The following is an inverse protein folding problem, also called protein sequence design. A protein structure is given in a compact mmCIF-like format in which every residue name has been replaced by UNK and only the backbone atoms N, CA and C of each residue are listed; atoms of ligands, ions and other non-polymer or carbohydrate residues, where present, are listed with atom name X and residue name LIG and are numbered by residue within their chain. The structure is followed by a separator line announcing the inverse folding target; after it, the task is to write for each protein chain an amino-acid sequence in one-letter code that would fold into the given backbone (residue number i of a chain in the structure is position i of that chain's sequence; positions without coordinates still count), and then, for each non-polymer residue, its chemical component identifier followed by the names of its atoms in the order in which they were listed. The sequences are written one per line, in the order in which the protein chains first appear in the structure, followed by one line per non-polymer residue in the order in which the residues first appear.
data_IF_466855051651
#
_entry.id   IF_466855051651
#
_cell.length_a   1.000
_cell.length_b   1.000
_cell.length_c   1.000
_cell.angle_alpha   90.00
_cell.angle_beta   90.00
_cell.angle_gamma   90.00
#
_symmetry.space_group_name_H-M   'P 1'
#
loop_
_entity.id
_entity.type
_entity.pdbx_description
1 polymer ?
#
# COMPACT_ATOMS: atom_id res chain seq x y z
N UNK A 1 5.45 -16.44 14.44
CA UNK A 1 4.77 -16.34 13.17
C UNK A 1 4.73 -15.08 12.26
N UNK A 2 4.85 -15.68 10.76
CA UNK A 2 5.13 -14.26 10.15
C UNK A 2 4.46 -13.75 9.90
N UNK A 3 4.43 -12.49 9.58
CA UNK A 3 3.65 -11.04 9.16
C UNK A 3 3.88 -10.76 7.87
N UNK A 4 2.93 -10.47 7.57
CA UNK A 4 3.02 -9.68 5.70
C UNK A 4 2.88 -7.93 5.69
N UNK A 5 3.38 -8.11 4.72
CA UNK A 5 3.69 -6.02 4.67
C UNK A 5 2.94 -6.08 3.33
N UNK A 6 2.46 -4.63 3.41
CA UNK A 6 1.98 -3.91 2.16
C UNK A 6 2.01 -2.55 2.21
N UNK A 7 2.73 -2.03 1.32
CA UNK A 7 3.41 -0.86 1.25
C UNK A 7 2.50 -0.19 -0.13
N UNK A 8 1.59 0.94 0.64
CA UNK A 8 0.65 1.30 -0.57
C UNK A 8 1.11 3.05 -1.21
N UNK A 9 0.62 2.99 -2.28
CA UNK A 9 0.92 3.66 -3.54
C UNK A 9 1.93 5.04 -3.13
N UNK A 10 3.32 4.21 -2.97
CA UNK A 10 4.70 5.13 -2.56
C UNK A 10 5.67 5.90 -4.16
N UNK A 11 4.13 6.11 -4.95
CA UNK A 11 4.20 6.76 -6.08
C UNK A 11 5.03 8.14 -6.64
N UNK A 12 5.84 8.33 -7.00
CA UNK A 12 6.31 10.03 -7.11
C UNK A 12 5.09 10.82 -7.49
N UNK A 13 4.01 11.01 -8.01
CA UNK A 13 2.97 11.97 -8.11
C UNK A 13 2.22 12.11 -6.69
N UNK A 14 2.82 10.89 -5.46
CA UNK A 14 1.90 11.32 -4.33
C UNK A 14 3.27 11.63 -3.38
N UNK A 15 4.30 11.29 -3.42
CA UNK A 15 5.28 11.92 -2.60
C UNK A 15 5.96 12.81 -2.95
N UNK A 16 6.49 12.92 -4.07
CA UNK A 16 7.11 14.33 -4.33
C UNK A 16 6.27 15.67 -4.50
N UNK A 17 7.17 16.54 -3.65
CA UNK A 17 6.12 17.98 -3.29
C UNK A 17 5.96 18.50 -4.68
N UNK A 18 6.52 18.14 -6.14
CA UNK A 18 5.73 18.83 -7.20
C UNK A 18 5.01 17.26 -8.31
N UNK A 19 5.12 16.67 -7.20
CA UNK A 19 3.50 15.53 -8.03
C UNK A 19 2.44 15.85 -8.11
N UNK A 20 1.54 15.09 -8.97
CA UNK A 20 0.56 15.65 -10.05
C UNK A 20 -0.57 15.59 -8.99
N UNK A 21 -0.54 14.47 -7.82
CA UNK A 21 -1.25 14.44 -6.44
C UNK A 21 -0.23 14.91 -5.38
N UNK A 22 0.25 15.42 -5.14
CA UNK A 22 1.41 15.39 -3.99
C UNK A 22 0.36 15.26 -2.55
N UNK A 23 1.00 14.54 -1.37
CA UNK A 23 -0.04 14.43 -0.67
C UNK A 23 1.45 15.52 0.63
N UNK A 24 0.73 16.43 1.46
CA UNK A 24 1.91 17.78 2.31
C UNK A 24 2.75 16.53 2.81
N UNK A 25 3.72 16.64 2.84
CA UNK A 25 4.72 16.21 3.83
C UNK A 25 5.42 15.23 3.48
N UNK A 26 4.83 14.47 2.75
CA UNK A 26 4.84 12.74 2.28
C UNK A 26 6.24 12.46 1.57
N UNK A 27 6.86 13.36 1.36
CA UNK A 27 7.87 13.37 0.82
C UNK A 27 8.95 13.05 2.09
N UNK A 28 8.94 13.22 3.09
CA UNK A 28 9.85 13.40 4.39
C UNK A 28 9.65 11.82 4.90
N UNK A 29 8.95 10.69 4.62
CA UNK A 29 8.06 9.57 4.58
C UNK A 29 9.71 8.40 3.77
N UNK A 30 9.75 8.98 2.23
CA UNK A 30 10.55 8.05 1.84
C UNK A 30 12.03 7.12 2.34
N UNK A 31 12.41 7.80 2.92
CA UNK A 31 13.69 7.59 3.81
C UNK A 31 13.02 6.81 4.85
N UNK A 32 12.72 7.33 6.18
CA UNK A 32 12.02 6.23 6.77
C UNK A 32 11.39 5.30 6.23
N UNK A 33 10.47 5.50 5.61
CA UNK A 33 10.27 3.80 5.04
C UNK A 33 11.38 2.55 4.03
N UNK A 34 12.14 3.71 3.28
CA UNK A 34 13.11 2.77 2.78
C UNK A 34 13.60 2.08 4.23
N UNK A 35 14.33 2.99 5.32
CA UNK A 35 14.88 2.29 6.51
C UNK A 35 14.35 1.09 7.04
N UNK A 36 12.93 1.49 7.36
CA UNK A 36 12.03 0.04 7.93
C UNK A 36 12.21 -0.81 7.21
N UNK A 37 11.95 -0.91 5.93
CA UNK A 37 11.89 -2.02 5.20
C UNK A 37 13.52 -2.82 4.94
N UNK A 38 14.22 -2.38 5.16
CA UNK A 38 15.80 -2.45 5.14
C UNK A 38 15.90 -3.29 6.15
N UNK A 39 15.02 -2.87 7.51
CA UNK A 39 15.25 -3.54 9.09
C UNK A 39 14.46 -5.33 9.06
N UNK A 40 13.70 -5.53 7.89
CA UNK A 40 12.71 -6.50 7.75
C UNK A 40 13.69 -7.22 7.48
N UNK A 41 13.50 -8.64 8.62
CA UNK A 41 13.98 -10.29 8.37
C UNK A 41 12.83 -11.10 7.23
N UNK A 42 13.35 -12.41 7.16
CA UNK A 42 13.07 -13.29 6.05
C UNK A 42 12.45 -13.96 7.32
N UNK A 43 13.41 -14.19 8.81
CA UNK A 43 12.24 -15.16 9.63
C UNK A 43 10.66 -14.38 10.16
N UNK A 44 10.49 -13.16 9.78
CA UNK A 44 9.51 -12.30 10.52
C UNK A 44 8.37 -12.35 9.65
N UNK A 45 8.83 -11.84 8.32
CA UNK A 45 8.19 -11.09 7.26
C UNK A 45 7.91 -12.17 6.22
N UNK A 46 6.42 -12.64 5.40
CA UNK A 46 6.34 -13.59 4.84
C UNK A 46 6.36 -13.31 3.01
N UNK A 47 6.18 -12.01 3.47
CA UNK A 47 6.50 -11.34 2.22
C UNK A 47 6.10 -9.71 2.30
N UNK A 48 6.21 -8.78 0.88
CA UNK A 48 6.51 -7.80 0.60
C UNK A 48 5.67 -7.22 -0.38
N UNK A 49 4.33 -6.38 -0.78
CA UNK A 49 3.64 -6.07 -1.76
C UNK A 49 3.79 -4.80 -1.81
N UNK A 50 4.09 -4.33 -2.84
CA UNK A 50 3.53 -3.03 -3.24
C UNK A 50 2.49 -2.75 -4.13
N UNK A 51 1.89 -1.51 -3.61
CA UNK A 51 0.62 -1.27 -5.14
C UNK A 51 1.24 -0.10 -5.35
N UNK A 52 0.67 -0.03 -6.70
CA UNK A 52 -0.16 1.29 -7.93
C UNK A 52 -1.12 1.65 -7.89
N UNK A 53 -1.15 2.43 -7.54
CA UNK A 53 -2.38 3.43 -8.94
C UNK A 53 -2.21 3.77 -10.39
N UNK A 54 -2.45 2.94 -11.03
CA UNK A 54 -2.31 2.98 -12.27
C UNK A 54 -3.20 3.50 -13.19
N UNK A 55 -3.28 4.93 -13.68
CA UNK A 55 -4.22 5.31 -14.58
C UNK A 55 -3.42 5.08 -15.87
N UNK A 56 -4.56 5.37 -16.80
CA UNK A 56 -4.85 6.14 -18.10
C UNK A 56 -4.93 7.08 -18.52
N UNK A 57 -4.38 7.84 -19.26
CA UNK A 57 -4.83 9.43 -19.68
C UNK A 57 -5.98 9.56 -20.31
N UNK A 58 -6.29 8.62 -21.12
CA UNK A 58 -7.65 8.51 -22.03
C UNK A 58 -8.56 8.26 -21.20
N UNK A 59 -8.49 7.30 -20.40
CA UNK A 59 -9.61 6.58 -19.16
C UNK A 59 -10.12 7.62 -17.90
N UNK A 60 -9.26 8.34 -17.34
CA UNK A 60 -9.13 8.92 -16.17
C UNK A 60 -10.01 9.58 -16.14
N UNK A 61 -10.30 10.94 -17.33
CA UNK A 61 -10.76 11.87 -17.27
C UNK A 61 -12.59 11.24 -17.46
N UNK A 62 -13.42 9.98 -17.79
CA UNK A 62 -14.66 9.88 -17.53
C UNK A 62 -14.59 8.83 -16.48
N UNK A 63 -13.36 8.95 -15.03
CA UNK A 63 -13.83 8.30 -13.72
C UNK A 63 -14.37 9.04 -13.05
N UNK A 64 -14.80 8.29 -11.92
CA UNK A 64 -16.07 9.20 -10.26
C UNK A 64 -14.81 9.27 -9.90
N UNK A 65 -13.47 9.53 -10.15
CA UNK A 65 -12.06 9.82 -9.39
C UNK A 65 -11.52 11.17 -10.15
N UNK A 66 -11.73 11.74 -11.48
CA UNK A 66 -11.83 12.81 -12.23
C UNK A 66 -12.54 13.93 -11.61
N UNK A 67 -13.25 13.88 -10.85
CA UNK A 67 -14.22 14.80 -10.29
C UNK A 67 -13.53 14.99 -8.73
N UNK A 68 -12.79 14.42 -8.50
CA UNK A 68 -12.56 14.67 -7.23
C UNK A 68 -10.66 15.06 -7.25
N UNK A 69 -10.13 14.96 -8.70
CA UNK A 69 -8.79 14.93 -8.12
C UNK A 69 -7.90 14.75 -9.14
N UNK A 70 -6.82 15.59 -9.91
CA UNK A 70 -6.23 15.74 -11.62
C UNK A 70 -5.61 14.52 -11.77
N UNK A 71 -5.77 14.09 -12.65
CA UNK A 71 -4.92 13.05 -13.55
C UNK A 71 -3.50 13.00 -12.75
N UNK A 72 -3.16 11.48 -12.66
CA UNK A 72 -2.11 10.98 -11.89
C UNK A 72 -1.54 10.15 -11.90
N UNK A 73 -0.62 9.44 -11.63
CA UNK A 73 -0.34 7.85 -11.77
C UNK A 73 0.09 7.74 -12.92
N UNK A 74 -0.34 7.76 -14.44
CA UNK A 74 -0.71 7.67 -15.39
C UNK A 74 0.56 6.23 -15.81
N UNK A 75 0.50 5.38 -16.06
CA UNK A 75 1.32 4.16 -16.89
C UNK A 75 2.69 4.70 -17.58
N UNK A 76 3.97 4.27 -16.89
CA UNK A 76 4.76 4.19 -17.18
C UNK A 76 5.84 6.08 -17.52
N UNK A 77 5.01 7.11 -16.78
CA UNK A 77 5.15 8.60 -16.62
C UNK A 77 6.36 8.59 -15.46
N UNK A 78 7.21 9.30 -14.89
CA UNK A 78 7.93 9.43 -14.10
C UNK A 78 6.72 10.19 -12.42
N UNK A 79 5.65 10.12 -12.96
CA UNK A 79 5.23 10.29 -11.93
C UNK A 79 4.31 9.15 -11.16
N UNK A 80 4.33 7.99 -11.95
CA UNK A 80 3.59 6.55 -11.54
C UNK A 80 4.91 5.77 -11.10
N UNK A 81 6.00 6.38 -11.78
CA UNK A 81 7.09 4.99 -10.41
C UNK A 81 7.47 5.79 -9.16
N UNK A 82 8.01 4.01 -8.45
CA UNK A 82 7.93 4.08 -6.94
C UNK A 82 8.99 4.73 -6.58
N UNK A 83 8.80 5.36 -5.51
CA UNK A 83 9.80 6.47 -5.19
C UNK A 83 11.12 5.91 -3.35
N UNK A 84 10.42 4.39 -3.54
CA UNK A 84 10.91 3.56 -2.73
C UNK A 84 11.63 2.04 -3.75
N UNK A 85 13.10 2.17 -3.09
CA UNK A 85 14.22 0.72 -3.91
C UNK A 85 13.48 -0.55 -3.38
N UNK A 86 12.99 -1.39 -3.98
CA UNK A 86 12.49 -3.08 -4.13
C UNK A 86 13.75 -3.56 -2.82
N UNK A 87 14.99 -3.54 -3.84
CA UNK A 87 16.42 -4.14 -3.52
C UNK A 87 16.82 -3.82 -2.27
N UNK A 88 16.40 -2.97 -1.48
CA UNK A 88 16.71 -2.62 -0.08
C UNK A 88 15.44 -3.55 0.88
N UNK A 89 14.54 -4.68 0.13
CA UNK A 89 13.86 -5.20 0.84
C UNK A 89 15.15 -6.39 1.23
N UNK A 90 15.27 -7.43 2.03
CA UNK A 90 15.76 -8.26 2.27
C UNK A 90 15.71 -10.03 1.43
N UNK A 91 16.79 -9.75 0.39
CA UNK A 91 16.54 -11.16 -0.47
C UNK A 91 15.81 -12.42 -0.24
N UNK A 92 15.31 -12.35 0.78
CA UNK A 92 15.24 -13.74 1.14
C UNK A 92 14.13 -13.45 1.72
N UNK A 93 13.03 -11.96 1.26
CA UNK A 93 11.49 -11.94 1.41
C UNK A 93 11.20 -11.84 0.11
N UNK A 94 10.16 -12.18 -0.25
CA UNK A 94 9.29 -12.18 -1.48
C UNK A 94 8.76 -11.13 -1.84
N UNK A 95 8.85 -10.09 -2.85
CA UNK A 95 8.41 -8.84 -3.33
C UNK A 95 7.41 -9.22 -4.07
N UNK A 96 6.37 -8.16 -4.21
CA UNK A 96 5.29 -8.85 -5.24
C UNK A 96 4.71 -7.13 -5.41
N UNK A 97 3.95 -6.75 -6.32
CA UNK A 97 3.38 -6.02 -7.36
C UNK A 97 1.89 -6.14 -7.19
N UNK A 98 0.89 -5.19 -6.83
CA UNK A 98 -0.28 -4.86 -7.50
C UNK A 98 -0.34 -3.74 -8.13
N UNK A 99 -1.21 -3.79 -9.19
CA UNK A 99 -1.59 -2.18 -9.99
C UNK A 99 -3.39 -2.60 -10.26
N UNK A 100 -3.41 -1.15 -9.49
CA UNK A 100 -5.47 -0.64 -9.39
C UNK A 100 -5.30 -0.07 -9.83
N UNK A 101 -6.91 0.59 -10.42
CA UNK A 101 -7.01 1.75 -11.51
C UNK A 101 -8.17 2.57 -10.51
N UNK A 102 -8.18 2.64 -8.77
CA UNK A 102 -8.95 3.05 -8.27
C UNK A 102 -8.74 3.03 -6.69
N UNK A 103 -8.48 3.73 -5.68
CA UNK A 103 -8.35 3.87 -4.81
C UNK A 103 -8.69 2.59 -3.72
N UNK A 104 -9.68 1.85 -3.37
CA UNK A 104 -10.15 0.73 -3.29
C UNK A 104 -9.19 -0.48 -4.09
N UNK A 105 -8.34 -1.02 -3.83
CA UNK A 105 -7.54 -1.99 -4.02
C UNK A 105 -8.10 -3.09 -4.35
N UNK A 106 -9.51 -3.23 -3.22
CA UNK A 106 -10.54 -4.20 -3.41
C UNK A 106 -11.83 -4.48 -4.27
N UNK A 107 -11.64 -2.96 -4.54
CA UNK A 107 -13.20 -2.66 -6.02
C UNK A 107 -13.09 -3.69 -7.00
N UNK A 108 -12.00 -3.62 -7.81
CA UNK A 108 -11.96 -4.46 -8.81
C UNK A 108 -11.45 -6.08 -9.13
N UNK A 109 -12.31 -6.90 -9.51
CA UNK A 109 -12.77 -8.05 -9.47
C UNK A 109 -11.23 -8.85 -10.08
N UNK A 110 -10.54 -8.54 -11.54
CA UNK A 110 -10.02 -9.22 -11.99
C UNK A 110 -8.74 -8.68 -11.65
N UNK A 111 -7.87 -8.29 -10.67
CA UNK A 111 -7.07 -7.40 -10.23
C UNK A 111 -5.92 -8.67 -9.73
N UNK A 112 -4.55 -8.74 -10.65
CA UNK A 112 -3.59 -9.80 -10.11
C UNK A 112 -2.56 -9.20 -8.82
N UNK A 113 -1.73 -10.27 -8.09
CA UNK A 113 -0.39 -9.77 -7.89
C UNK A 113 0.48 -10.63 -8.47
N UNK A 114 0.90 -9.50 -8.64
CA UNK A 114 3.00 -10.23 -9.42
C UNK A 114 4.11 -10.47 -8.32
N UNK A 115 4.56 -11.86 -8.71
CA UNK A 115 5.79 -11.76 -7.75
C UNK A 115 7.34 -10.99 -8.72
N UNK A 116 7.74 -9.81 -8.40
CA UNK A 116 8.37 -9.22 -9.01
C UNK A 116 9.60 -9.89 -9.56
N UNK A 117 10.36 -11.11 -8.42
CA UNK A 117 11.32 -11.95 -8.95
C UNK A 117 11.28 -12.59 -10.43
N UNK A 118 10.16 -12.71 -10.37
CA UNK A 118 9.90 -14.31 -11.85
C UNK A 118 8.28 -13.50 -12.79
N UNK A 119 7.81 -12.57 -12.61
CA UNK A 119 6.60 -12.44 -13.01
C UNK A 119 5.37 -12.76 -13.08
N UNK A 120 5.56 -14.25 -11.82
CA UNK A 120 4.51 -15.13 -12.33
C UNK A 120 3.11 -14.26 -11.51
N UNK A 121 2.30 -14.32 -11.85
CA UNK A 121 1.12 -13.63 -11.19
C UNK A 121 0.04 -14.98 -10.86
N UNK A 122 -0.75 -14.26 -9.81
CA UNK A 122 -1.94 -14.71 -8.93
C UNK A 122 -2.84 -14.02 -8.70
N UNK A 123 -4.37 -14.32 -9.09
CA UNK A 123 -5.41 -13.63 -8.26
C UNK A 123 -5.14 -13.24 -6.74
N UNK A 124 -5.70 -11.59 -6.98
CA UNK A 124 -5.27 -11.07 -5.78
C UNK A 124 -6.30 -11.52 -4.68
N UNK A 125 -7.54 -12.18 -4.81
CA UNK A 125 -8.13 -12.61 -3.12
C UNK A 125 -7.90 -14.18 -3.29
N UNK A 126 -6.86 -15.52 -4.54
CA UNK A 126 -6.97 -16.49 -4.29
C UNK A 126 -4.94 -16.42 -3.05
N UNK A 127 -4.31 -14.95 -3.75
CA UNK A 127 -3.01 -14.64 -2.84
C UNK A 127 -3.46 -14.92 -1.52
N UNK A 128 -4.35 -13.84 -1.19
CA UNK A 128 -4.62 -13.42 -0.20
C UNK A 128 -5.19 -14.66 1.11
N UNK A 129 -5.80 -15.44 0.65
CA UNK A 129 -6.53 -16.58 1.12
C UNK A 129 -5.74 -17.69 1.20
N UNK A 130 -4.42 -17.95 0.11
CA UNK A 130 -3.38 -18.66 0.50
C UNK A 130 -2.68 -17.97 1.33
N UNK A 131 -1.94 -16.57 1.90
CA UNK A 131 -1.49 -16.39 2.86
C UNK A 131 -1.83 -16.49 4.41
N UNK A 132 -3.53 -16.35 4.40
CA UNK A 132 -4.35 -16.25 5.48
C UNK A 132 -4.31 -18.29 5.79
N UNK A 133 -4.34 -18.71 4.91
CA UNK A 133 -3.88 -20.70 4.90
C UNK A 133 -3.19 -21.21 5.55
N UNK A 134 -1.54 -20.14 5.30
CA UNK A 134 -0.35 -20.47 5.61
C UNK A 134 -0.14 -20.10 6.77
N UNK A 135 -0.90 -19.40 7.85
CA UNK A 135 -0.80 -18.94 9.04
C UNK A 135 -0.21 -17.51 9.14
N UNK A 136 -0.57 -16.75 8.37
CA UNK A 136 -0.30 -15.20 8.28
C UNK A 136 -1.33 -15.04 8.70
N UNK A 137 -1.54 -14.11 10.10
CA UNK A 137 -2.75 -13.24 10.28
C UNK A 137 -2.42 -12.06 10.70
N UNK A 138 -1.43 -11.00 10.51
CA UNK A 138 -0.99 -10.37 10.39
C UNK A 138 -0.59 -9.58 9.72
N UNK A 139 -0.63 -7.95 9.13
CA UNK A 139 -0.21 -7.04 8.06
C UNK A 139 0.13 -6.10 8.42
N UNK A 140 1.13 -5.56 8.18
CA UNK A 140 1.45 -4.13 7.99
C UNK A 140 1.46 -3.42 6.90
N UNK A 141 1.04 -2.33 7.36
CA UNK A 141 0.29 -1.33 6.14
C UNK A 141 1.23 -0.09 6.45
N UNK A 142 2.32 0.28 5.21
CA UNK A 142 2.45 1.94 5.38
C UNK A 142 2.49 2.64 4.36
N UNK A 143 1.76 3.72 3.76
CA UNK A 143 2.53 4.44 2.68
C UNK A 143 0.66 5.46 2.45
N UNK A 144 0.76 5.42 1.54
CA UNK A 144 -0.28 7.08 1.50
C UNK A 144 -1.67 6.94 0.19
N UNK A 145 -2.45 7.11 0.78
CA UNK A 145 -2.85 8.47 1.90
C UNK A 145 -4.00 7.61 2.73
N UNK A 146 -3.65 7.94 4.09
CA UNK A 146 -4.30 7.15 5.00
C UNK A 146 -5.53 6.81 5.15
N UNK A 147 -6.04 8.06 4.88
CA UNK A 147 -7.82 8.52 4.58
C UNK A 147 -8.16 7.92 3.41
N UNK A 148 -7.59 7.66 2.50
CA UNK A 148 -7.71 6.80 1.02
C UNK A 148 -6.74 5.81 0.91
N UNK A 149 -6.30 4.99 0.08
CA UNK A 149 -6.02 3.87 -0.20
C UNK A 149 -5.19 2.79 1.11
N UNK A 150 -4.74 3.44 1.78
CA UNK A 150 -4.34 2.71 3.14
C UNK A 150 -5.48 1.99 3.63
N UNK A 151 -6.56 3.39 3.86
CA UNK A 151 -7.76 2.84 5.14
C UNK A 151 -8.97 2.19 4.19
N UNK A 152 -8.62 2.07 2.88
CA UNK A 152 -9.61 0.73 1.78
C UNK A 152 -8.22 -0.30 2.30
N UNK A 153 -7.04 -0.41 2.04
CA UNK A 153 -6.19 -1.16 1.82
C UNK A 153 -6.55 -2.10 3.72
N UNK A 154 -6.76 -1.37 4.71
CA UNK A 154 -6.92 -1.94 6.16
C UNK A 154 -8.34 -2.30 6.13
N UNK A 155 -9.54 -1.68 5.73
CA UNK A 155 -10.79 -2.22 5.68
C UNK A 155 -11.05 -4.02 4.74
N UNK A 156 -9.95 -3.20 3.69
CA UNK A 156 -10.49 -5.18 3.37
C UNK A 156 -9.44 -6.35 3.66
N UNK A 157 -8.77 -5.57 4.14
CA UNK A 157 -7.27 -6.79 5.29
C UNK A 157 -8.27 -7.62 6.68
N UNK A 158 -9.04 -6.52 7.01
CA UNK A 158 -9.71 -6.66 8.35
C UNK A 158 -10.89 -7.87 7.56
N UNK A 159 -11.72 -7.11 6.71
CA UNK A 159 -12.80 -7.66 5.76
C UNK A 159 -12.24 -9.42 5.62
N UNK A 160 -10.97 -9.75 5.59
CA UNK A 160 -10.49 -11.18 5.00
C UNK A 160 -9.62 -11.63 6.09
N UNK A 161 -10.24 -11.12 7.61
CA UNK A 161 -9.28 -11.71 9.20
C UNK A 161 -8.21 -11.83 9.22
N UNK A 162 -7.31 -10.73 8.63
CA UNK A 162 -6.22 -10.05 9.19
C UNK A 162 -6.39 -9.21 9.88
N UNK A 163 -5.60 -9.33 11.69
CA UNK A 163 -5.17 -8.45 11.83
C UNK A 163 -4.29 -7.20 11.53
N UNK A 164 -4.25 -6.13 11.64
CA UNK A 164 -3.23 -4.65 10.81
C UNK A 164 -2.41 -4.19 11.74
N UNK A 165 -1.20 -3.97 11.69
CA UNK A 165 -0.75 -3.19 12.13
C UNK A 165 -0.27 -1.56 11.59
N UNK A 166 -0.48 -0.60 11.57
CA UNK A 166 0.09 0.67 11.02
C UNK A 166 1.80 1.22 11.65
N UNK A 167 2.90 0.98 11.03
CA UNK A 167 3.69 1.26 12.35
C UNK A 167 3.70 2.96 12.14
N UNK A 168 4.42 3.78 13.08
CA UNK A 168 4.33 5.34 13.67
C UNK A 168 5.09 5.75 12.34
N UNK A 169 4.82 6.94 12.15
CA UNK A 169 5.80 7.48 10.96
C UNK A 169 5.70 7.54 9.41
N UNK A 170 5.09 6.30 9.26
CA UNK A 170 5.21 5.51 8.10
C UNK A 170 4.09 5.84 7.38
N UNK A 171 3.07 6.38 7.60
CA UNK A 171 1.69 6.66 6.47
C UNK A 171 1.17 8.05 6.65
N UNK A 172 0.87 8.90 6.02
CA UNK A 172 0.22 10.72 6.04
C UNK A 172 -0.96 10.53 4.92
N UNK A 173 -1.72 11.01 5.66
CA UNK A 173 -3.33 11.52 5.13
C UNK A 173 -3.06 12.57 4.33
N UNK A 174 -4.21 12.63 3.40
CA UNK A 174 -4.43 14.21 3.05
C UNK A 174 -5.21 15.20 3.51
N UNK A 175 -6.24 14.67 4.11
CA UNK A 175 -7.33 15.48 5.15
C UNK A 175 -7.50 15.15 7.14
N UNK A 176 -7.56 13.39 6.91
CA UNK A 176 -7.51 12.72 8.09
C UNK A 176 -6.21 12.35 8.82
N UNK A 177 -5.00 12.19 9.04
CA UNK A 177 -3.71 11.32 10.02
C UNK A 177 -4.47 9.93 10.45
N UNK A 178 -3.93 9.04 10.19
CA UNK A 178 -3.97 7.58 10.32
C UNK A 178 -4.53 7.44 11.67
N UNK A 179 -3.80 8.29 12.91
CA UNK A 179 -4.94 8.36 14.42
C UNK A 179 -6.44 8.66 14.51
N UNK A 180 -6.71 9.41 13.49
CA UNK A 180 -8.13 9.78 12.97
C UNK A 180 -8.95 8.36 12.60
N UNK A 181 -8.27 8.28 11.01
CA UNK A 181 -8.80 7.03 10.51
C UNK A 181 -9.35 5.55 11.57
N UNK A 182 -8.06 5.37 11.95
CA UNK A 182 -8.32 4.23 13.26
C UNK A 182 -9.44 4.31 14.38
N UNK A 183 -9.16 5.68 14.81
CA UNK A 183 -10.38 6.59 15.98
C UNK A 183 -11.69 6.37 15.35
N UNK A 184 -11.74 6.50 13.82
CA UNK A 184 -13.39 6.35 13.16
C UNK A 184 -13.87 5.39 12.73
N UNK A 185 -13.15 5.28 12.14
CA UNK A 185 -13.41 4.09 10.76
C UNK A 185 -13.10 2.70 11.54
N UNK A 186 -11.99 2.16 12.64
CA UNK A 186 -11.69 1.05 12.88
C UNK A 186 -11.60 0.82 14.30
N UNK A 187 -12.79 1.33 14.90
CA UNK A 187 -12.95 1.16 16.50
C UNK A 187 -13.05 0.11 16.90
N UNK A 188 -13.61 -0.77 16.51
CA UNK A 188 -14.36 -2.51 17.09
C UNK A 188 -13.05 -3.36 15.88
N UNK A 189 -12.70 -3.03 15.43
CA UNK A 189 -11.49 -3.94 14.30
C UNK A 189 -10.17 -4.14 15.10
N UNK A 190 -9.30 -5.24 14.35
CA UNK A 190 -7.96 -5.57 14.89
C UNK A 190 -7.08 -4.93 14.31
N UNK A 191 -7.16 -3.54 13.94
CA UNK A 191 -6.64 -2.52 13.77
C UNK A 191 -5.25 -1.97 15.23
N UNK A 192 -3.99 -1.36 15.05
CA UNK A 192 -3.37 -1.03 15.77
C UNK A 192 -2.20 -0.23 14.90
N UNK A 193 -1.90 0.73 15.96
CA UNK A 193 -0.92 1.77 15.35
C UNK A 193 0.29 1.79 16.61
N UNK A 194 1.39 1.43 15.67
CA UNK A 194 2.53 0.82 15.79
C UNK A 194 3.42 2.13 17.10
N UNK A 195 3.99 1.61 17.94
CA UNK A 195 4.87 2.45 18.61
C UNK A 195 5.74 3.61 17.65
N UNK A 196 5.54 4.68 18.54
CA UNK A 196 6.68 5.95 18.03
C UNK A 196 7.83 5.17 18.36
N UNK A 197 8.80 4.81 17.60
CA UNK A 197 10.28 5.06 17.70
C UNK A 197 10.93 5.94 18.97
#
# INVERSE_FOLDING_TARGET
MQRFVIVVDTQADFLKVDGALAVAGADALVAPMQHWLASLRPSDIAGVLFTFDTHSADAYPASAEAEQFPLHCVRGTPGWANMLDFAAVDPGIAVYRLEKGVFDMWAEADVVIEAVATGVTVARDAFFAALHARGVQEVAVIGVAADYCVRWAIEGLVARGFAVEVPAGLTRGIARLIEQVVAEDFVTAPVRLGAPA
#
